data_IF_758452842140
#
_entry.id   IF_758452842140
#
_cell.length_a   1.000
_cell.length_b   1.000
_cell.length_c   1.000
_cell.angle_alpha   90.00
_cell.angle_beta   90.00
_cell.angle_gamma   90.00
#
_symmetry.space_group_name_H-M   'P 1'
#
loop_
_entity.id
_entity.type
_entity.pdbx_description
1 polymer ?
#
# COMPACT_ATOMS: atom_id res chain seq x y z
N UNK A 1 -37.01 45.33 -26.39
CA UNK A 1 -37.69 46.85 -26.34
C UNK A 1 -37.50 47.01 -24.60
N UNK A 2 -36.73 48.39 -24.51
CA UNK A 2 -36.55 48.81 -23.12
C UNK A 2 -35.29 48.36 -22.59
N UNK A 3 -34.03 48.95 -22.65
CA UNK A 3 -33.02 49.39 -21.81
C UNK A 3 -33.54 50.19 -20.46
N UNK A 4 -32.54 49.79 -19.64
CA UNK A 4 -32.03 51.32 -18.77
C UNK A 4 -31.26 51.17 -17.68
N UNK A 5 -29.95 51.41 -17.79
CA UNK A 5 -28.71 51.89 -16.57
C UNK A 5 -29.00 52.99 -16.62
N UNK A 6 -28.24 53.69 -15.53
CA UNK A 6 -27.34 53.57 -14.33
C UNK A 6 -27.91 55.21 -13.45
N UNK A 7 -26.89 55.32 -12.35
CA UNK A 7 -26.72 55.87 -11.45
C UNK A 7 -25.88 55.74 -10.26
N UNK A 8 -24.55 55.68 -10.09
CA UNK A 8 -23.43 56.65 -10.00
C UNK A 8 -23.61 57.51 -8.42
N UNK A 9 -22.60 57.62 -7.88
CA UNK A 9 -21.99 58.77 -6.83
C UNK A 9 -22.40 58.61 -5.74
N UNK A 10 -21.49 58.62 -4.32
CA UNK A 10 -20.49 59.59 -4.00
C UNK A 10 -19.70 58.88 -2.89
N UNK A 11 -18.32 59.31 -3.44
CA UNK A 11 -17.17 59.57 -2.65
C UNK A 11 -17.35 60.39 -1.01
N UNK A 12 -17.11 60.15 -0.02
CA UNK A 12 -16.06 60.63 1.15
C UNK A 12 -14.92 60.44 1.55
N UNK A 13 -13.70 61.27 1.30
CA UNK A 13 -12.53 60.82 2.38
C UNK A 13 -12.60 61.18 3.52
N UNK A 14 -12.24 61.26 4.47
CA UNK A 14 -11.66 62.07 5.32
C UNK A 14 -10.56 61.32 6.09
N UNK A 15 -9.34 61.82 5.74
CA UNK A 15 -7.89 61.44 6.26
C UNK A 15 -7.76 62.33 8.19
N UNK A 16 -6.73 62.08 9.00
CA UNK A 16 -5.80 62.41 9.93
C UNK A 16 -5.92 62.12 10.69
N UNK A 17 -5.36 61.58 12.13
CA UNK A 17 -4.03 62.07 12.43
C UNK A 17 -3.19 61.00 13.74
N UNK A 18 -2.06 61.18 13.28
CA UNK A 18 -1.08 60.87 14.00
C UNK A 18 -1.42 61.17 15.54
N UNK A 19 -0.91 59.74 16.73
CA UNK A 19 0.00 60.32 17.82
C UNK A 19 0.96 59.19 18.37
N UNK A 20 2.09 59.25 17.92
CA UNK A 20 2.74 58.33 18.48
C UNK A 20 2.89 59.18 20.33
N UNK A 21 3.42 57.78 21.11
CA UNK A 21 3.99 58.01 22.29
C UNK A 21 4.89 56.26 23.20
N UNK A 22 5.51 56.25 23.23
CA UNK A 22 6.09 55.52 23.78
C UNK A 22 6.38 55.36 25.22
N UNK A 23 5.75 54.40 25.93
CA UNK A 23 6.32 54.26 27.52
C UNK A 23 6.52 52.87 28.32
N UNK A 24 7.79 52.59 28.11
CA UNK A 24 8.00 51.09 28.63
C UNK A 24 8.16 51.18 29.95
N UNK A 25 8.09 50.00 30.60
CA UNK A 25 8.10 49.45 32.55
C UNK A 25 6.95 48.94 32.63
N UNK A 26 6.99 48.11 33.83
CA UNK A 26 7.64 47.21 34.42
C UNK A 26 6.39 46.11 35.00
N UNK A 27 7.14 44.36 35.09
CA UNK A 27 7.64 44.08 35.97
C UNK A 27 5.95 43.78 36.94
N UNK A 28 5.80 42.37 36.60
CA UNK A 28 5.16 41.41 37.84
C UNK A 28 3.99 41.83 38.52
N UNK A 29 2.90 40.58 38.48
CA UNK A 29 2.47 39.80 39.66
C UNK A 29 1.65 38.68 39.75
N UNK A 30 1.79 37.64 41.04
CA UNK A 30 0.85 36.66 40.34
C UNK A 30 -0.76 36.93 40.44
N UNK A 31 -1.85 36.59 40.21
CA UNK A 31 -2.85 36.34 40.30
C UNK A 31 -3.63 35.23 39.60
N UNK A 32 -4.21 34.13 40.45
CA UNK A 32 -5.14 33.22 40.05
C UNK A 32 -6.51 34.01 39.54
N UNK A 33 -7.30 33.36 38.95
CA UNK A 33 -8.49 33.09 38.86
C UNK A 33 -8.52 32.27 37.50
N UNK A 34 -8.86 31.17 38.27
CA UNK A 34 -10.57 30.28 37.63
C UNK A 34 -11.55 30.12 36.13
N UNK A 35 -11.39 28.96 35.86
CA UNK A 35 -12.12 28.64 35.16
C UNK A 35 -13.27 29.28 34.62
N UNK A 36 -12.87 28.64 32.59
CA UNK A 36 -14.67 28.27 32.31
C UNK A 36 -13.76 27.46 30.57
N UNK A 37 -14.71 26.28 30.82
CA UNK A 37 -14.26 25.17 29.88
C UNK A 37 -13.53 25.11 28.83
N UNK A 38 -12.78 24.72 28.53
CA UNK A 38 -11.62 24.71 26.81
C UNK A 38 -11.51 23.10 27.09
N UNK A 39 -12.38 22.52 26.55
CA UNK A 39 -12.20 21.13 25.63
C UNK A 39 -10.47 21.12 25.35
N UNK A 40 -9.94 19.86 26.78
CA UNK A 40 -8.38 19.47 26.54
C UNK A 40 -8.48 19.40 25.01
N UNK A 41 -8.26 19.75 24.69
CA UNK A 41 -7.22 18.61 22.57
C UNK A 41 -5.46 18.43 23.66
N UNK A 42 -5.42 17.47 23.71
CA UNK A 42 -4.01 17.74 24.58
C UNK A 42 -3.24 17.22 23.29
N UNK A 43 -3.10 18.32 22.26
CA UNK A 43 -1.90 18.22 21.54
C UNK A 43 -0.67 17.83 22.04
N UNK A 44 -0.20 16.34 21.61
CA UNK A 44 0.92 16.21 21.66
C UNK A 44 2.33 16.70 21.10
N UNK A 45 3.03 16.88 21.96
CA UNK A 45 3.88 17.99 21.98
C UNK A 45 4.46 18.01 20.51
N UNK A 46 5.23 18.88 19.80
CA UNK A 46 5.29 18.72 18.31
C UNK A 46 6.83 18.65 18.39
N UNK A 47 7.39 17.83 17.75
CA UNK A 47 8.83 17.48 17.78
C UNK A 47 9.08 18.30 16.23
N UNK A 48 10.76 18.25 16.15
CA UNK A 48 11.60 18.75 15.51
C UNK A 48 12.34 17.96 14.41
N UNK A 49 13.27 18.19 13.45
CA UNK A 49 13.69 17.32 12.89
C UNK A 49 14.25 15.94 13.28
N UNK A 50 14.84 15.79 14.57
CA UNK A 50 15.38 14.85 15.36
C UNK A 50 14.43 13.89 15.74
N UNK A 51 13.69 12.86 14.43
CA UNK A 51 12.50 12.03 15.07
C UNK A 51 13.20 10.55 14.43
N UNK A 52 12.50 9.83 15.43
CA UNK A 52 12.58 8.16 14.97
C UNK A 52 11.32 7.38 14.89
N UNK A 53 11.83 7.13 13.44
CA UNK A 53 10.30 6.42 12.94
C UNK A 53 10.55 4.60 13.25
N UNK A 54 9.57 3.85 14.15
CA UNK A 54 9.47 2.76 14.01
C UNK A 54 9.06 1.83 12.34
N UNK A 55 10.09 0.71 12.05
CA UNK A 55 9.40 0.11 11.24
C UNK A 55 9.03 -1.02 11.19
N UNK A 56 7.96 -1.71 10.99
CA UNK A 56 7.62 -3.23 11.39
C UNK A 56 7.43 -3.34 10.06
N UNK A 57 8.07 -4.83 9.68
CA UNK A 57 7.46 -5.21 8.33
C UNK A 57 7.10 -7.04 8.53
N UNK A 58 6.70 -7.42 8.02
CA UNK A 58 5.39 -8.89 8.01
C UNK A 58 6.29 -10.06 7.89
N UNK A 59 7.14 -9.97 6.84
CA UNK A 59 7.53 -11.36 6.06
C UNK A 59 8.71 -10.81 5.30
N UNK A 60 9.68 -11.82 4.66
CA UNK A 60 10.59 -11.67 4.06
C UNK A 60 10.47 -12.55 2.87
N UNK A 61 9.57 -13.09 2.03
CA UNK A 61 8.76 -13.96 1.32
C UNK A 61 8.38 -12.83 0.13
N UNK A 62 8.01 -11.62 0.27
CA UNK A 62 7.22 -10.79 -0.29
C UNK A 62 8.50 -10.07 -0.59
N UNK A 63 9.12 -9.80 -1.41
CA UNK A 63 9.98 -9.31 -2.12
C UNK A 63 10.70 -7.56 -2.05
N UNK A 64 9.29 -7.16 -1.89
CA UNK A 64 9.29 -5.68 -2.18
C UNK A 64 9.72 -5.32 -0.37
N UNK A 65 9.08 -5.83 0.49
CA UNK A 65 9.32 -5.62 1.96
C UNK A 65 10.94 -5.29 2.54
N UNK A 66 11.71 -5.93 1.80
CA UNK A 66 12.88 -5.73 1.86
C UNK A 66 13.97 -4.74 0.90
N UNK A 67 13.46 -5.20 -0.65
CA UNK A 67 14.12 -4.77 -1.31
C UNK A 67 13.98 -2.83 -1.50
N UNK A 68 12.60 -2.41 -1.70
CA UNK A 68 11.86 -0.85 -1.68
C UNK A 68 11.49 -0.71 -0.70
N UNK A 69 10.71 -0.95 0.01
CA UNK A 69 9.72 0.00 1.29
C UNK A 69 10.53 0.41 2.18
N UNK A 70 11.65 -0.80 2.99
CA UNK A 70 12.70 -0.32 3.92
C UNK A 70 13.55 0.83 3.34
N UNK A 71 13.98 0.51 2.45
CA UNK A 71 15.46 1.44 1.84
C UNK A 71 14.06 2.92 1.23
N UNK A 72 13.35 3.00 1.10
CA UNK A 72 12.31 4.03 0.67
C UNK A 72 11.86 4.87 1.43
N UNK A 73 11.42 4.68 2.78
CA UNK A 73 11.03 4.79 3.81
C UNK A 73 11.99 5.89 4.66
N UNK A 74 13.29 4.61 5.06
CA UNK A 74 14.50 5.52 5.36
C UNK A 74 15.25 6.72 4.49
N UNK A 75 14.91 6.81 3.52
CA UNK A 75 15.62 7.82 2.35
C UNK A 75 14.69 8.93 2.72
N UNK A 76 13.48 8.68 2.50
CA UNK A 76 12.33 9.64 2.52
C UNK A 76 12.74 10.16 3.75
N UNK A 77 12.49 9.71 5.21
CA UNK A 77 12.94 10.18 5.73
C UNK A 77 13.81 11.24 6.37
N UNK A 78 14.84 10.46 6.22
CA UNK A 78 15.97 11.54 6.10
C UNK A 78 15.95 12.15 5.46
N UNK A 79 15.59 12.65 3.93
CA UNK A 79 15.40 13.81 3.36
C UNK A 79 14.42 14.91 3.62
N UNK A 80 12.98 14.18 4.69
CA UNK A 80 12.21 15.39 4.87
C UNK A 80 12.89 15.36 6.58
N UNK A 81 13.88 15.20 7.12
CA UNK A 81 14.37 15.72 8.59
C UNK A 81 15.47 16.14 8.27
N UNK A 82 16.00 16.37 6.78
CA UNK A 82 17.48 17.23 6.75
C UNK A 82 18.93 16.31 7.48
N UNK A 83 18.17 14.94 6.94
CA UNK A 83 19.47 13.61 7.59
C UNK A 83 19.22 13.83 9.33
N UNK A 84 18.17 14.35 10.22
CA UNK A 84 18.04 14.14 11.34
C UNK A 84 17.57 12.99 12.05
N UNK A 85 16.44 12.84 11.47
CA UNK A 85 15.85 11.39 11.65
C UNK A 85 15.98 10.36 11.16
N UNK A 86 15.44 9.29 11.96
CA UNK A 86 15.87 7.79 11.56
C UNK A 86 14.93 6.62 11.51
N UNK A 87 15.05 5.50 11.55
CA UNK A 87 14.28 4.58 10.91
C UNK A 87 14.71 3.46 11.68
N UNK A 88 14.02 3.17 12.93
CA UNK A 88 14.76 1.75 13.58
C UNK A 88 13.43 0.57 12.79
N UNK A 89 14.24 -0.37 12.05
CA UNK A 89 13.76 -1.28 11.63
C UNK A 89 13.56 -2.61 12.01
N UNK A 90 12.62 -3.41 12.08
CA UNK A 90 12.33 -4.89 12.11
C UNK A 90 11.36 -5.41 11.18
N UNK A 91 11.78 -6.75 11.19
CA UNK A 91 11.04 -7.82 10.01
C UNK A 91 10.59 -8.75 10.85
N UNK A 92 9.32 -9.21 11.45
CA UNK A 92 8.75 -10.42 11.85
C UNK A 92 9.60 -11.56 11.16
N UNK A 93 9.50 -11.77 10.58
CA UNK A 93 9.19 -12.97 9.23
C UNK A 93 8.25 -14.24 9.64
N UNK A 94 7.14 -13.74 9.06
CA UNK A 94 5.74 -13.82 9.17
C UNK A 94 5.23 -14.81 10.70
N UNK A 95 6.03 -14.17 11.76
CA UNK A 95 5.60 -14.81 13.05
C UNK A 95 5.10 -13.37 13.77
N UNK A 96 3.50 -13.87 13.84
CA UNK A 96 2.99 -12.80 14.70
C UNK A 96 3.49 -12.34 16.02
N UNK A 97 3.66 -13.58 16.76
CA UNK A 97 4.37 -13.42 18.39
C UNK A 97 5.72 -12.78 17.86
N UNK A 98 6.17 -12.95 17.01
CA UNK A 98 7.64 -11.91 16.89
C UNK A 98 7.53 -10.58 16.81
N UNK A 99 6.24 -10.63 15.68
CA UNK A 99 6.13 -8.72 15.74
C UNK A 99 5.00 -8.36 16.73
N UNK A 100 4.95 -8.65 17.79
CA UNK A 100 4.03 -8.47 19.05
C UNK A 100 5.48 -7.59 19.76
N UNK A 101 6.79 -9.13 19.84
CA UNK A 101 7.68 -8.34 20.60
C UNK A 101 8.51 -7.67 20.25
N UNK A 102 8.68 -7.24 18.91
CA UNK A 102 9.00 -6.25 18.17
C UNK A 102 8.35 -4.60 18.43
N UNK A 103 7.49 -4.72 18.50
CA UNK A 103 6.50 -3.84 18.29
C UNK A 103 6.59 -2.87 19.93
N UNK A 104 6.77 -3.40 20.99
CA UNK A 104 6.98 -3.70 22.10
C UNK A 104 8.61 -2.86 22.28
N UNK A 105 9.42 -3.44 21.43
CA UNK A 105 10.77 -3.03 21.69
C UNK A 105 10.91 -1.66 20.73
N UNK A 106 9.65 -0.84 20.04
CA UNK A 106 10.05 0.27 19.66
C UNK A 106 9.22 1.28 20.45
N UNK A 107 8.17 0.57 21.36
CA UNK A 107 7.28 1.69 22.68
C UNK A 107 8.60 1.52 23.52
N UNK A 108 9.75 0.98 23.85
CA UNK A 108 10.44 0.48 25.22
C UNK A 108 11.47 1.39 24.45
N UNK A 109 11.93 1.91 23.52
CA UNK A 109 12.52 2.70 22.75
C UNK A 109 12.30 4.04 22.56
N UNK A 110 11.03 3.99 23.07
CA UNK A 110 10.52 6.16 22.60
C UNK A 110 10.50 6.48 21.52
N UNK A 111 10.30 5.27 20.51
CA UNK A 111 10.31 6.01 18.82
C UNK A 111 8.95 6.65 19.13
N UNK A 112 9.06 7.71 17.88
CA UNK A 112 8.13 9.36 17.94
C UNK A 112 6.86 8.88 16.88
N UNK A 113 6.71 7.53 15.68
CA UNK A 113 5.94 7.02 15.56
C UNK A 113 5.88 5.96 14.89
N UNK A 114 5.10 4.84 15.25
CA UNK A 114 5.33 3.34 14.24
C UNK A 114 4.51 2.99 12.78
N UNK A 115 5.41 2.80 11.72
CA UNK A 115 5.04 2.50 10.49
C UNK A 115 5.07 0.94 10.42
N UNK A 116 3.33 0.53 10.63
CA UNK A 116 3.23 -1.37 11.07
C UNK A 116 2.62 -1.67 9.67
N UNK A 117 3.16 -2.54 8.94
CA UNK A 117 2.68 -3.60 7.97
C UNK A 117 2.32 -4.93 9.22
N UNK A 118 1.22 -5.04 9.25
CA UNK A 118 0.70 -6.33 10.34
C UNK A 118 1.03 -8.19 9.86
N UNK A 119 1.80 -8.65 10.31
CA UNK A 119 1.55 -9.76 10.16
C UNK A 119 -0.12 -10.70 10.17
N UNK A 120 -0.79 -10.14 11.00
CA UNK A 120 -1.79 -10.67 11.38
C UNK A 120 -2.78 -9.45 12.20
N UNK A 121 -3.85 -8.86 11.30
CA UNK A 121 -4.23 -7.70 11.26
C UNK A 121 -4.86 -7.71 12.51
N UNK A 122 -5.65 -8.21 12.79
CA UNK A 122 -5.94 -8.93 14.63
C UNK A 122 -5.35 -8.82 15.74
N UNK A 123 -3.93 -9.54 15.40
CA UNK A 123 -3.23 -10.20 16.36
C UNK A 123 -2.60 -8.67 17.02
N UNK A 124 -2.27 -8.25 16.38
CA UNK A 124 -1.17 -6.33 16.78
C UNK A 124 -2.08 -5.49 17.42
N UNK A 125 -3.33 -5.60 17.51
CA UNK A 125 -4.47 -4.79 18.28
C UNK A 125 -4.05 -4.30 19.43
N UNK A 126 -3.55 -5.06 20.29
CA UNK A 126 -3.28 -5.06 21.56
C UNK A 126 -1.81 -4.20 21.88
N UNK A 127 -1.26 -4.33 20.90
CA UNK A 127 -0.12 -3.38 20.92
C UNK A 127 0.07 -2.41 20.20
N UNK A 128 -1.06 -1.94 19.45
CA UNK A 128 -1.87 -0.39 18.79
C UNK A 128 -2.31 -0.09 20.25
N UNK A 129 -2.89 -0.34 20.73
CA UNK A 129 -3.50 0.17 21.93
C UNK A 129 -2.43 0.96 23.12
N UNK A 130 -1.60 -0.08 23.24
CA UNK A 130 0.13 0.26 24.26
C UNK A 130 0.74 1.34 23.65
N UNK A 131 0.94 1.22 22.35
CA UNK A 131 1.73 2.98 21.47
C UNK A 131 0.75 3.71 21.84
N UNK A 132 -0.88 3.70 21.85
CA UNK A 132 -1.52 5.00 21.89
C UNK A 132 -1.47 5.48 23.58
N UNK A 133 -2.08 4.46 24.28
CA UNK A 133 -1.35 4.52 25.59
C UNK A 133 0.08 5.62 26.27
N UNK A 134 1.06 4.69 25.10
CA UNK A 134 2.48 5.78 25.37
C UNK A 134 2.69 6.88 24.87
N UNK A 135 1.37 7.65 24.18
CA UNK A 135 1.55 8.33 23.33
C UNK A 135 2.22 8.34 22.10
N UNK A 136 2.42 7.15 21.92
CA UNK A 136 3.62 7.05 20.27
C UNK A 136 1.79 6.88 19.00
N UNK A 137 2.33 7.38 18.11
CA UNK A 137 1.01 7.37 16.66
C UNK A 137 1.68 6.00 16.31
N UNK A 138 0.58 5.07 15.87
CA UNK A 138 0.95 4.03 14.84
C UNK A 138 0.12 4.79 13.35
N UNK A 139 0.39 4.41 12.58
CA UNK A 139 0.51 4.26 10.64
C UNK A 139 0.40 2.68 10.28
N UNK A 140 -0.57 2.19 9.84
CA UNK A 140 -0.98 1.21 9.36
C UNK A 140 -0.45 1.50 8.17
N UNK A 141 0.62 0.85 7.49
CA UNK A 141 1.19 0.88 6.01
C UNK A 141 0.93 -0.91 5.33
N UNK A 142 0.44 -0.65 4.09
CA UNK A 142 0.00 -1.72 3.54
C UNK A 142 -1.00 -2.66 3.89
N UNK A 143 -1.00 -3.45 4.68
CA UNK A 143 -2.18 -4.18 5.56
C UNK A 143 -2.81 -3.46 6.90
N UNK A 144 -3.95 -3.44 6.91
CA UNK A 144 -4.63 -2.31 7.64
C UNK A 144 -4.90 -3.18 8.96
N UNK A 145 -4.02 -2.73 9.89
CA UNK A 145 -4.10 -2.90 11.28
C UNK A 145 -4.85 -2.80 11.69
N UNK A 146 -5.70 -3.52 12.66
CA UNK A 146 -7.12 -3.71 13.85
C UNK A 146 -6.33 -2.45 15.14
N UNK A 147 -7.22 -2.04 15.54
CA UNK A 147 -6.79 -1.08 16.73
C UNK A 147 -6.91 0.52 16.88
N UNK A 148 -6.82 1.03 17.50
CA UNK A 148 -6.78 2.67 17.68
C UNK A 148 -5.50 3.60 16.68
N UNK A 149 -5.55 3.16 15.53
CA UNK A 149 -4.97 3.41 14.54
C UNK A 149 -4.71 5.09 14.00
N UNK A 150 -4.18 6.06 13.72
CA UNK A 150 -3.65 7.28 13.55
C UNK A 150 -3.85 7.70 11.70
N UNK A 151 -3.67 6.82 11.05
CA UNK A 151 -3.83 6.70 9.83
C UNK A 151 -3.41 5.42 9.09
N UNK A 152 -3.98 5.48 7.51
CA UNK A 152 -3.54 3.98 7.03
C UNK A 152 -2.88 4.76 5.26
N UNK A 153 -1.97 3.66 4.82
CA UNK A 153 -1.67 3.82 3.56
C UNK A 153 -1.08 2.61 3.17
N UNK A 154 -1.72 2.98 2.01
CA UNK A 154 -1.70 1.38 1.03
C UNK A 154 -2.63 1.47 0.03
N UNK A 155 -2.69 0.34 -1.08
CA UNK A 155 -3.54 1.02 -2.16
C UNK A 155 -4.79 0.50 -2.18
N UNK A 156 -5.91 0.84 -3.26
CA UNK A 156 -7.01 0.37 -3.22
C UNK A 156 -6.79 -1.54 -3.46
N UNK A 157 -7.36 -2.12 -2.85
CA UNK A 157 -7.14 -3.14 -2.78
C UNK A 157 -8.16 -4.24 -3.50
N UNK A 158 -9.61 -3.48 -3.32
CA UNK A 158 -10.13 -3.75 -3.69
C UNK A 158 -10.33 -4.24 -5.43
N UNK A 159 -10.11 -2.66 -5.70
CA UNK A 159 -9.25 -2.42 -7.29
C UNK A 159 -8.37 -3.27 -7.95
N UNK A 160 -7.47 -3.98 -6.63
CA UNK A 160 -6.37 -4.69 -7.59
C UNK A 160 -6.78 -5.88 -7.57
N UNK A 161 -8.15 -6.42 -7.06
CA UNK A 161 -8.87 -7.71 -7.73
C UNK A 161 -9.52 -7.48 -8.47
N UNK A 162 -10.12 -6.71 -8.99
CA UNK A 162 -10.80 -6.00 -10.19
C UNK A 162 -10.14 -6.18 -11.35
N UNK A 163 -8.82 -5.29 -11.32
CA UNK A 163 -7.95 -5.58 -12.26
C UNK A 163 -7.66 -6.91 -12.84
N UNK A 164 -7.50 -7.70 -11.94
CA UNK A 164 -7.08 -9.18 -12.03
C UNK A 164 -8.39 -10.03 -12.63
N UNK A 165 -9.22 -9.87 -12.22
CA UNK A 165 -10.27 -10.72 -12.40
C UNK A 165 -11.01 -10.11 -14.19
N UNK A 166 -10.69 -8.47 -14.42
CA UNK A 166 -11.31 -8.16 -15.56
C UNK A 166 -9.86 -8.69 -16.38
N UNK A 167 -8.45 -8.77 -16.15
CA UNK A 167 -7.62 -9.26 -16.96
C UNK A 167 -8.08 -10.81 -17.09
N UNK A 168 -8.38 -12.07 -16.23
CA UNK A 168 -8.82 -12.95 -16.82
C UNK A 168 -10.17 -12.86 -17.72
N UNK A 169 -11.13 -12.08 -17.46
CA UNK A 169 -12.52 -12.62 -18.66
C UNK A 169 -11.98 -11.87 -20.01
N UNK A 170 -10.93 -10.95 -20.41
CA UNK A 170 -10.46 -10.22 -21.18
C UNK A 170 -9.65 -11.77 -22.00
N UNK A 171 -8.75 -11.60 -21.13
CA UNK A 171 -7.99 -12.83 -21.68
C UNK A 171 -8.47 -14.05 -22.47
N UNK A 172 -9.93 -14.54 -21.72
CA UNK A 172 -10.69 -15.87 -22.30
C UNK A 172 -11.54 -15.27 -23.51
N UNK A 173 -12.00 -13.99 -23.61
CA UNK A 173 -13.05 -13.07 -24.12
C UNK A 173 -13.98 -14.22 -24.79
N UNK A 174 -14.48 -14.50 -25.18
CA UNK A 174 -15.99 -15.73 -25.69
C UNK A 174 -16.39 -16.71 -25.33
N UNK A 175 -14.71 -17.41 -24.85
CA UNK A 175 -14.63 -18.54 -23.85
C UNK A 175 -15.19 -18.23 -22.47
N UNK A 176 -15.21 -17.38 -22.05
CA UNK A 176 -14.97 -17.18 -20.70
C UNK A 176 -16.12 -17.99 -19.88
N UNK A 177 -17.19 -17.30 -20.48
CA UNK A 177 -18.63 -17.96 -19.82
C UNK A 177 -18.46 -19.71 -19.17
N UNK A 178 -17.64 -20.27 -20.29
CA UNK A 178 -17.63 -21.73 -20.07
C UNK A 178 -16.37 -22.35 -19.45
N UNK A 179 -15.39 -21.51 -19.19
CA UNK A 179 -13.96 -21.49 -19.11
C UNK A 179 -13.98 -21.59 -17.17
N UNK A 180 -13.13 -22.86 -17.01
CA UNK A 180 -12.80 -23.19 -15.68
C UNK A 180 -11.68 -22.39 -15.39
N UNK A 181 -11.52 -21.86 -14.15
CA UNK A 181 -10.23 -21.07 -13.50
C UNK A 181 -10.18 -21.84 -12.27
N UNK A 182 -8.93 -21.55 -11.41
CA UNK A 182 -8.66 -21.90 -10.26
C UNK A 182 -7.81 -20.50 -9.54
N UNK A 183 -8.72 -20.33 -8.46
CA UNK A 183 -8.31 -19.34 -7.73
C UNK A 183 -6.89 -19.35 -6.23
N UNK A 184 -6.10 -18.81 -6.32
CA UNK A 184 -4.94 -18.61 -5.79
C UNK A 184 -4.97 -17.75 -4.96
N UNK A 185 -5.80 -17.46 -3.74
CA UNK A 185 -5.96 -16.07 -2.94
C UNK A 185 -4.48 -16.37 -1.96
N UNK A 186 -4.43 -15.17 -0.96
CA UNK A 186 -3.43 -14.80 -0.41
C UNK A 186 -3.61 -15.52 0.52
N UNK A 187 -2.93 -15.07 1.86
CA UNK A 187 -2.97 -15.15 3.40
C UNK A 187 -4.15 -15.31 3.99
N UNK A 188 -5.25 -15.88 4.54
CA UNK A 188 -6.11 -15.45 5.44
C UNK A 188 -6.13 -14.27 6.47
N UNK A 189 -4.73 -14.57 7.07
CA UNK A 189 -4.14 -13.59 8.13
C UNK A 189 -4.24 -12.15 7.84
N UNK A 190 -3.92 -12.09 6.49
CA UNK A 190 -3.76 -10.50 5.72
C UNK A 190 -4.98 -9.91 5.58
N UNK A 191 -5.57 -8.71 5.85
CA UNK A 191 -6.81 -7.95 5.71
C UNK A 191 -6.96 -7.79 4.39
N UNK A 192 -6.03 -7.72 3.23
CA UNK A 192 -5.87 -7.22 1.82
C UNK A 192 -6.12 -8.63 1.51
N UNK A 193 -6.16 -9.73 1.49
CA UNK A 193 -6.73 -10.95 0.68
C UNK A 193 -8.31 -10.71 0.70
N UNK A 194 -9.05 -10.62 1.28
CA UNK A 194 -10.25 -10.40 1.58
C UNK A 194 -11.19 -9.24 0.67
N UNK A 195 -10.00 -8.59 0.31
CA UNK A 195 -10.58 -7.11 -0.44
C UNK A 195 -10.11 -7.32 -1.80
N UNK A 196 -8.89 -7.99 -1.88
CA UNK A 196 -8.57 -8.80 -3.51
C UNK A 196 -9.48 -9.92 -4.10
N UNK A 197 -9.87 -10.86 -3.07
CA UNK A 197 -11.02 -11.70 -3.47
C UNK A 197 -11.84 -11.20 -3.56
N UNK A 198 -12.54 -10.33 -3.21
CA UNK A 198 -14.09 -9.17 -3.46
C UNK A 198 -13.97 -8.92 -4.65
N UNK A 199 -12.83 -7.94 -5.01
CA UNK A 199 -12.63 -7.34 -6.12
C UNK A 199 -12.44 -8.30 -7.21
N UNK A 200 -12.31 -9.01 -7.55
CA UNK A 200 -11.70 -10.14 -8.63
C UNK A 200 -13.08 -10.96 -8.25
N UNK A 201 -13.97 -11.53 -7.43
CA UNK A 201 -15.07 -11.65 -7.73
C UNK A 201 -16.10 -11.12 -8.10
N UNK A 202 -16.29 -9.37 -7.85
CA UNK A 202 -17.12 -8.74 -8.80
C UNK A 202 -16.92 -9.04 -10.30
N UNK A 203 -15.03 -9.27 -10.35
CA UNK A 203 -15.66 -9.27 -12.09
C UNK A 203 -15.46 -11.05 -12.41
N UNK A 204 -15.36 -12.08 -11.34
CA UNK A 204 -15.49 -13.19 -12.09
C UNK A 204 -17.00 -13.71 -11.91
N UNK A 205 -17.56 -13.92 -10.92
CA UNK A 205 -18.71 -14.50 -10.67
C UNK A 205 -19.83 -13.89 -12.27
N UNK A 206 -20.52 -15.28 -12.44
CA UNK A 206 -21.36 -15.15 -13.66
C UNK A 206 -20.23 -15.14 -14.86
N UNK A 207 -19.18 -14.41 -15.22
CA UNK A 207 -18.72 -14.53 -16.25
C UNK A 207 -17.84 -16.04 -16.39
N UNK A 208 -17.25 -16.32 -15.72
CA UNK A 208 -16.50 -17.85 -15.84
C UNK A 208 -16.57 -18.92 -14.62
N UNK A 209 -16.56 -20.36 -14.66
CA UNK A 209 -16.08 -21.05 -14.08
C UNK A 209 -15.23 -21.27 -13.01
N UNK A 210 -15.70 -21.31 -11.47
CA UNK A 210 -14.91 -21.03 -10.46
C UNK A 210 -14.73 -22.75 -9.98
N UNK A 211 -13.71 -23.09 -10.63
CA UNK A 211 -13.72 -24.80 -10.59
C UNK A 211 -13.50 -24.86 -9.04
N UNK A 212 -11.77 -23.91 -8.42
CA UNK A 212 -11.26 -24.92 -7.28
C UNK A 212 -11.06 -22.90 -6.84
N UNK A 213 -11.25 -22.63 -5.41
CA UNK A 213 -10.14 -21.96 -4.60
C UNK A 213 -9.53 -22.51 -3.67
N UNK A 214 -8.18 -21.62 -3.27
CA UNK A 214 -7.73 -22.02 -2.25
C UNK A 214 -6.95 -20.97 -1.81
N UNK A 215 -6.91 -20.45 -0.30
CA UNK A 215 -5.97 -19.92 0.56
C UNK A 215 -4.58 -20.28 0.68
N UNK A 216 -3.14 -19.10 0.43
CA UNK A 216 -2.20 -19.68 0.46
C UNK A 216 -1.69 -19.15 1.43
N UNK A 217 -1.38 -20.08 3.09
CA UNK A 217 -0.85 -19.48 3.98
C UNK A 217 -0.02 -18.57 3.93
N UNK A 218 0.74 -17.43 4.72
CA UNK A 218 2.00 -16.91 4.95
C UNK A 218 2.48 -16.72 3.21
N UNK A 219 1.55 -16.45 2.17
CA UNK A 219 1.91 -16.00 0.90
C UNK A 219 2.88 -17.51 0.64
N UNK A 220 3.25 -18.29 0.86
CA UNK A 220 4.19 -19.45 0.58
C UNK A 220 4.07 -19.71 -0.67
N UNK A 221 5.07 -19.78 -1.50
CA UNK A 221 4.79 -19.99 -3.18
C UNK A 221 5.01 -21.52 -2.91
N UNK A 222 5.28 -22.16 -2.15
CA UNK A 222 5.36 -23.58 -1.75
C UNK A 222 4.02 -23.65 -1.76
N UNK A 223 3.01 -23.42 -0.49
CA UNK A 223 1.90 -23.57 -0.76
C UNK A 223 0.56 -23.45 -1.76
N UNK A 224 0.91 -22.34 -2.61
CA UNK A 224 0.53 -22.08 -3.63
C UNK A 224 0.74 -23.21 -4.74
N UNK A 225 2.01 -23.61 -5.02
CA UNK A 225 2.33 -25.31 -5.90
C UNK A 225 2.10 -26.47 -5.52
N UNK A 226 1.93 -26.50 -4.20
CA UNK A 226 0.87 -27.69 -3.63
C UNK A 226 -0.86 -27.51 -4.00
N UNK A 227 -0.97 -26.49 -3.76
CA UNK A 227 -2.48 -26.34 -4.27
C UNK A 227 -2.45 -25.98 -5.65
N UNK A 228 -1.76 -25.96 -6.35
CA UNK A 228 -2.33 -26.12 -7.53
C UNK A 228 -1.56 -27.10 -8.53
N UNK A 229 -1.33 -28.27 -7.80
CA UNK A 229 -1.09 -29.49 -7.79
C UNK A 229 -2.22 -30.40 -7.91
N UNK A 230 -2.77 -29.92 -6.50
CA UNK A 230 -4.31 -30.58 -6.46
C UNK A 230 -5.47 -30.13 -7.22
N UNK A 231 -5.59 -28.72 -7.60
CA UNK A 231 -6.77 -28.36 -8.56
C UNK A 231 -6.37 -29.26 -9.97
N UNK A 232 -5.24 -29.55 -10.72
CA UNK A 232 -4.56 -29.93 -11.56
C UNK A 232 -4.79 -31.60 -11.49
N UNK A 233 -4.81 -31.85 -10.47
CA UNK A 233 -5.50 -33.75 -10.15
C UNK A 233 -6.84 -33.42 -10.02
N UNK A 234 -7.73 -32.37 -9.61
CA UNK A 234 -9.17 -32.89 -9.28
C UNK A 234 -9.91 -31.98 -10.24
N UNK A 235 -9.58 -31.31 -11.48
CA UNK A 235 -10.01 -30.18 -12.86
C UNK A 235 -8.81 -31.14 -14.03
N UNK A 236 -7.94 -31.64 -13.98
CA UNK A 236 -7.50 -31.72 -14.77
C UNK A 236 -6.84 -30.66 -15.74
N UNK A 237 -5.66 -31.16 -16.27
CA UNK A 237 -4.56 -29.87 -16.49
C UNK A 237 -5.35 -28.59 -17.65
N UNK A 238 -5.92 -29.68 -18.86
CA UNK A 238 -6.28 -29.56 -20.16
C UNK A 238 -7.74 -28.58 -20.11
N UNK A 239 -7.88 -28.73 -18.37
CA UNK A 239 -9.44 -28.08 -18.46
C UNK A 239 -9.13 -26.86 -17.57
N UNK A 240 -8.25 -26.56 -17.03
CA UNK A 240 -7.79 -24.85 -16.44
C UNK A 240 -7.37 -23.89 -17.67
N UNK A 241 -8.28 -23.02 -17.47
CA UNK A 241 -8.32 -21.79 -18.74
C UNK A 241 -7.83 -20.64 -18.39
N UNK A 242 -7.77 -20.56 -17.20
CA UNK A 242 -7.21 -19.49 -16.18
C UNK A 242 -6.55 -19.56 -14.90
N UNK A 243 -5.88 -18.83 -14.01
CA UNK A 243 -5.42 -18.86 -13.14
C UNK A 243 -5.33 -17.45 -12.69
N UNK A 244 -6.01 -17.36 -11.51
CA UNK A 244 -6.45 -16.17 -10.06
C UNK A 244 -4.90 -16.79 -9.39
N UNK A 245 -4.09 -15.52 -9.34
CA UNK A 245 -3.09 -16.00 -8.38
C UNK A 245 -2.32 -14.51 -8.08
N UNK A 246 -3.30 -14.64 -6.81
CA UNK A 246 -3.15 -13.16 -5.34
C UNK A 246 -1.97 -12.58 -5.55
N UNK A 247 -1.08 -12.87 -5.81
CA UNK A 247 0.51 -12.56 -5.64
C UNK A 247 1.52 -13.07 -6.96
N UNK A 248 3.01 -12.26 -7.64
CA UNK A 248 3.81 -12.74 -8.21
C UNK A 248 4.34 -13.74 -7.52
N UNK A 249 4.84 -14.34 -6.34
CA UNK A 249 5.38 -15.10 -5.98
C UNK A 249 4.58 -16.39 -6.07
N UNK A 250 3.42 -16.67 -5.79
CA UNK A 250 2.97 -17.52 -6.31
C UNK A 250 2.20 -17.78 -7.03
N UNK A 251 2.23 -16.80 -8.61
CA UNK A 251 1.59 -16.97 -9.85
C UNK A 251 3.18 -17.78 -10.66
N UNK A 252 4.04 -17.67 -10.04
CA UNK A 252 5.91 -18.25 -10.83
C UNK A 252 5.63 -19.45 -10.33
N UNK A 253 5.08 -19.77 -8.54
CA UNK A 253 4.69 -20.91 -8.28
C UNK A 253 3.96 -22.07 -9.28
N UNK A 254 3.02 -21.28 -9.50
CA UNK A 254 2.01 -21.81 -10.21
C UNK A 254 2.25 -22.08 -11.42
N UNK A 255 3.05 -21.19 -12.21
CA UNK A 255 3.48 -21.59 -13.52
C UNK A 255 4.24 -22.87 -13.58
N UNK A 256 5.49 -22.93 -12.55
CA UNK A 256 6.15 -24.05 -12.09
C UNK A 256 5.26 -25.46 -12.45
N UNK A 257 4.05 -25.36 -11.50
CA UNK A 257 3.42 -26.35 -11.03
C UNK A 257 2.66 -26.94 -12.44
N UNK A 258 2.25 -25.93 -13.17
CA UNK A 258 1.30 -26.09 -14.82
C UNK A 258 2.63 -27.19 -15.90
N UNK A 259 3.64 -26.20 -15.68
CA UNK A 259 4.95 -26.95 -16.34
C UNK A 259 5.31 -28.21 -15.98
N UNK A 260 5.66 -28.57 -14.83
CA UNK A 260 5.87 -29.90 -14.05
C UNK A 260 4.59 -31.09 -14.42
N UNK A 261 3.57 -30.78 -14.64
CA UNK A 261 2.71 -31.83 -15.12
C UNK A 261 2.21 -31.53 -16.49
N UNK A 262 3.23 -31.11 -17.53
CA UNK A 262 2.99 -31.29 -18.85
C UNK A 262 2.42 -30.38 -19.45
N UNK A 263 2.05 -28.89 -19.18
CA UNK A 263 1.61 -28.10 -19.93
C UNK A 263 2.77 -27.45 -21.02
N UNK A 264 2.43 -27.98 -22.22
CA UNK A 264 2.90 -26.74 -23.14
C UNK A 264 2.88 -25.76 -23.51
N UNK A 265 1.20 -25.02 -23.13
CA UNK A 265 0.88 -23.57 -23.33
C UNK A 265 0.74 -22.93 -21.94
N UNK A 266 1.22 -22.33 -21.02
CA UNK A 266 0.73 -21.80 -19.90
C UNK A 266 -0.60 -20.90 -20.05
N UNK A 267 -1.63 -21.73 -19.02
CA UNK A 267 -2.68 -20.41 -19.38
C UNK A 267 -2.58 -18.99 -18.78
N UNK A 268 -3.60 -17.94 -19.36
CA UNK A 268 -3.37 -17.33 -18.02
C UNK A 268 -3.45 -17.07 -16.83
N UNK A 269 -2.21 -16.17 -16.67
CA UNK A 269 -1.56 -16.71 -14.78
C UNK A 269 -2.02 -14.66 -14.30
N UNK A 270 -2.33 -14.61 -13.63
CA UNK A 270 -2.84 -13.07 -12.96
C UNK A 270 -1.26 -13.57 -11.82
N UNK A 271 -0.92 -11.94 -11.72
CA UNK A 271 0.27 -11.55 -10.40
C UNK A 271 -0.16 -10.42 -10.05
N UNK A 272 0.49 -9.54 -8.52
CA UNK A 272 0.22 -8.59 -8.22
C UNK A 272 1.83 -8.36 -7.57
N UNK A 273 2.43 -6.52 -7.78
CA UNK A 273 3.45 -6.46 -7.12
C UNK A 273 4.47 -6.05 -8.07
N UNK A 274 4.40 -6.84 -9.33
CA UNK A 274 5.40 -6.61 -10.26
C UNK A 274 7.03 -6.80 -10.48
N UNK A 275 6.80 -8.01 -9.35
CA UNK A 275 8.37 -8.75 -8.82
C UNK A 275 9.40 -8.91 -10.28
N UNK A 276 10.53 -8.66 -10.23
CA UNK A 276 11.53 -8.79 -11.48
C UNK A 276 11.19 -9.60 -12.22
N UNK A 277 11.21 -10.96 -11.58
CA UNK A 277 11.00 -12.59 -12.29
C UNK A 277 9.38 -12.56 -13.10
N UNK A 278 8.62 -11.84 -12.03
CA UNK A 278 6.70 -12.00 -12.86
C UNK A 278 7.25 -10.96 -14.40
N UNK A 279 7.82 -9.66 -14.13
CA UNK A 279 7.73 -8.83 -15.33
C UNK A 279 8.61 -9.01 -16.49
N UNK A 280 9.84 -10.47 -16.01
CA UNK A 280 10.26 -11.36 -16.75
C UNK A 280 9.72 -12.05 -17.84
N UNK A 281 8.39 -12.84 -16.57
CA UNK A 281 7.83 -13.93 -17.16
C UNK A 281 6.60 -12.93 -18.45
N UNK A 282 6.35 -12.22 -18.03
CA UNK A 282 5.13 -11.54 -18.73
C UNK A 282 6.01 -10.67 -20.10
N UNK A 283 7.56 -10.90 -20.43
CA UNK A 283 7.97 -10.24 -21.47
C UNK A 283 8.04 -11.57 -22.10
N UNK A 284 8.34 -12.97 -21.48
CA UNK A 284 8.94 -14.03 -22.15
C UNK A 284 6.88 -14.90 -22.50
N UNK A 285 5.89 -13.95 -22.17
CA UNK A 285 4.62 -14.22 -22.24
C UNK A 285 3.99 -15.73 -21.31
N UNK A 286 5.02 -16.32 -20.24
CA UNK A 286 4.68 -17.06 -19.35
C UNK A 286 3.71 -16.71 -18.01
N UNK A 287 3.60 -15.73 -17.69
CA UNK A 287 2.68 -14.93 -16.90
C UNK A 287 1.77 -13.93 -17.67
N UNK A 288 0.75 -13.75 -17.49
CA UNK A 288 -0.39 -12.71 -18.29
C UNK A 288 -0.60 -11.45 -18.60
N UNK A 289 -0.42 -10.92 -16.94
CA UNK A 289 -0.39 -9.78 -16.49
C UNK A 289 0.22 -9.78 -14.86
N UNK A 290 0.77 -8.79 -14.64
CA UNK A 290 1.00 -8.44 -13.27
C UNK A 290 -0.16 -6.93 -12.78
N UNK A 291 -0.54 -6.56 -11.38
CA UNK A 291 -1.17 -5.54 -10.81
C UNK A 291 0.26 -4.51 -10.51
N UNK A 292 0.82 -3.71 -11.02
CA UNK A 292 1.59 -2.35 -10.38
C UNK A 292 0.96 -1.78 -9.62
N UNK A 293 1.58 -2.21 -8.13
CA UNK A 293 1.60 -1.05 -7.18
C UNK A 293 3.21 -0.18 -6.75
N UNK A 294 3.14 1.11 -7.01
CA UNK A 294 4.08 1.81 -7.04
C UNK A 294 4.24 2.35 -5.49
N UNK A 295 5.46 0.74 -5.36
CA UNK A 295 5.85 0.93 -3.50
C UNK A 295 6.57 2.49 -3.33
N UNK A 296 7.18 3.65 -4.63
CA UNK A 296 7.68 4.52 -4.28
C UNK A 296 6.99 5.36 -3.53
N UNK A 297 5.59 5.27 -4.56
CA UNK A 297 4.93 6.13 -4.02
C UNK A 297 4.06 5.79 -2.27
N UNK A 298 3.55 4.49 -2.00
CA UNK A 298 3.33 3.65 -1.02
C UNK A 298 4.45 4.68 0.36
N UNK A 299 5.56 4.09 -0.36
CA UNK A 299 6.78 4.10 1.08
C UNK A 299 7.05 5.85 1.00
N UNK A 300 6.78 7.25 0.32
CA UNK A 300 7.47 8.18 0.51
C UNK A 300 5.89 8.36 1.10
N UNK A 301 4.75 8.42 0.66
CA UNK A 301 3.72 8.88 0.99
C UNK A 301 3.91 8.49 2.48
N UNK A 302 3.17 7.32 3.10
CA UNK A 302 3.82 6.46 4.47
C UNK A 302 4.77 7.07 5.44
N UNK A 303 5.76 8.04 5.05
CA UNK A 303 6.87 8.57 5.36
C UNK A 303 7.08 10.04 5.83
N UNK A 304 5.90 10.70 4.57
CA UNK A 304 6.02 12.14 4.89
C UNK A 304 4.52 12.02 5.80
N UNK A 305 2.89 11.30 6.05
CA UNK A 305 2.20 11.07 6.94
C UNK A 305 3.16 10.99 8.57
N UNK A 306 3.83 10.20 8.45
CA UNK A 306 4.36 9.98 9.91
C UNK A 306 5.42 11.22 10.40
N UNK A 307 5.90 11.78 9.30
CA UNK A 307 6.86 12.59 10.27
C UNK A 307 5.86 14.37 9.96
N UNK A 308 5.09 14.29 9.51
CA UNK A 308 3.63 14.72 9.21
C UNK A 308 3.04 15.14 10.43
N UNK A 309 2.49 14.14 11.18
CA UNK A 309 2.26 13.33 12.42
C UNK A 309 2.81 13.84 13.81
N UNK A 310 3.96 13.65 13.68
CA UNK A 310 4.94 14.06 14.76
C UNK A 310 5.00 15.07 14.29
N UNK A 311 5.57 15.78 13.64
CA UNK A 311 5.92 17.61 13.22
C UNK A 311 4.40 18.65 13.92
N UNK A 312 3.19 17.58 14.30
CA UNK A 312 2.21 18.25 14.60
C UNK A 312 1.46 19.40 12.90
N UNK A 313 2.04 19.12 11.86
CA UNK A 313 1.47 19.43 10.79
C UNK A 313 -0.16 19.13 10.22
N UNK A 314 -0.84 19.34 10.78
CA UNK A 314 -1.87 19.05 10.55
C UNK A 314 -2.52 19.01 9.33
N UNK A 315 -2.29 20.39 8.67
CA UNK A 315 -3.08 20.83 7.55
C UNK A 315 -2.11 19.44 6.44
N UNK A 316 -1.12 19.67 6.53
CA UNK A 316 -0.53 18.78 5.38
C UNK A 316 -0.81 17.13 5.92
N UNK A 317 -1.01 17.05 6.96
CA UNK A 317 -1.38 15.62 7.43
C UNK A 317 -2.55 15.17 6.69
N UNK A 318 -3.93 15.74 7.09
CA UNK A 318 -5.01 16.34 6.38
C UNK A 318 -5.00 15.80 4.56
N UNK A 319 -3.95 16.81 4.64
CA UNK A 319 -3.75 17.09 2.67
C UNK A 319 -3.61 15.56 2.33
N UNK A 320 -2.46 14.64 3.13
CA UNK A 320 -1.99 13.43 2.67
C UNK A 320 -2.66 12.47 2.97
N UNK A 321 -3.87 12.71 3.59
CA UNK A 321 -4.70 11.27 4.24
C UNK A 321 -6.45 11.88 3.59
N UNK A 322 -6.69 12.08 2.30
CA UNK A 322 -7.88 12.47 1.18
C UNK A 322 -8.92 11.35 1.69
N UNK A 323 -8.42 10.13 2.16
CA UNK A 323 -9.18 9.06 1.70
C UNK A 323 -9.77 8.41 3.17
N UNK A 324 -10.63 8.18 3.48
CA UNK A 324 -11.12 6.77 4.71
C UNK A 324 -11.80 5.14 4.11
N UNK A 325 -11.20 4.69 5.57
CA UNK A 325 -11.28 3.51 5.35
C UNK A 325 -11.88 2.91 6.85
N UNK A 326 -12.37 2.34 6.89
CA UNK A 326 -13.23 1.55 8.26
C UNK A 326 -12.36 0.23 8.43
N UNK A 327 -11.85 -0.11 9.26
CA UNK A 327 -11.86 -1.37 10.47
C UNK A 327 -12.76 -1.95 10.78
N UNK A 328 -12.21 -3.20 11.35
CA UNK A 328 -13.35 -3.83 12.56
C UNK A 328 -13.38 -3.24 14.12
N UNK A 329 -12.03 -2.59 14.07
CA UNK A 329 -12.08 -1.88 15.46
C UNK A 329 -12.16 -0.38 15.08
N UNK A 330 -12.01 0.19 14.47
CA UNK A 330 -12.39 1.63 13.84
C UNK A 330 -12.86 2.08 12.61
N UNK A 331 -13.93 2.91 12.19
CA UNK A 331 -14.13 4.19 11.61
C UNK A 331 -13.76 5.14 11.17
N UNK A 332 -13.64 5.93 9.91
CA UNK A 332 -13.37 6.83 8.89
C UNK A 332 -12.06 6.89 9.42
N UNK A 333 -10.89 6.05 9.49
CA UNK A 333 -9.11 6.20 9.46
C UNK A 333 -8.95 6.99 8.47
N UNK A 334 -8.32 8.14 8.90
CA UNK A 334 -7.44 8.99 7.60
C UNK A 334 -6.71 7.93 6.53
N UNK A 335 -6.86 8.22 5.57
CA UNK A 335 -6.37 7.09 4.56
C UNK A 335 -6.10 7.62 3.22
N UNK A 336 -4.33 6.95 2.67
CA UNK A 336 -4.02 7.61 1.32
C UNK A 336 -4.24 5.63 0.69
N UNK A 337 -5.23 5.66 -0.28
CA UNK A 337 -5.38 4.40 -1.50
C UNK A 337 -4.27 5.16 -2.73
N UNK A 338 -3.32 4.59 -2.64
CA UNK A 338 -2.24 4.32 -3.80
C UNK A 338 -3.07 3.99 -5.10
N UNK A 339 -2.57 4.54 -6.56
CA UNK A 339 -3.95 3.73 -7.58
C UNK A 339 -2.89 2.94 -8.26
N UNK A 340 -3.06 1.73 -8.87
CA UNK A 340 -2.52 1.04 -9.26
C UNK A 340 -3.12 0.35 -10.77
N UNK A 341 -2.16 -0.36 -11.49
CA UNK A 341 -1.94 -0.05 -12.81
C UNK A 341 -1.64 -1.72 -13.46
N UNK A 342 -2.62 -2.02 -14.48
CA UNK A 342 -2.41 -3.80 -15.18
C UNK A 342 -1.09 -3.90 -15.94
N UNK A 343 -0.28 -3.97 -15.62
CA UNK A 343 0.99 -4.31 -15.94
C UNK A 343 1.05 -5.80 -17.00
N UNK A 344 1.37 -4.87 -18.53
CA UNK A 344 1.42 -6.30 -19.27
C UNK A 344 2.56 -5.87 -20.42
N UNK A 345 2.63 -7.09 -21.41
CA UNK A 345 4.02 -6.48 -22.41
C UNK A 345 3.74 -5.11 -22.75
N UNK A 346 2.72 -4.71 -23.03
CA UNK A 346 2.10 -3.30 -23.72
C UNK A 346 2.99 -2.41 -22.85
N UNK A 347 2.65 -2.51 -21.58
CA UNK A 347 3.41 -1.28 -20.54
C UNK A 347 4.25 -0.98 -20.05
N UNK A 348 5.04 -2.04 -19.95
CA UNK A 348 6.22 -1.97 -19.40
C UNK A 348 7.14 -0.94 -19.39
N UNK A 349 7.19 -0.28 -20.44
CA UNK A 349 8.40 0.92 -20.58
C UNK A 349 7.68 2.33 -19.42
N UNK A 350 6.28 1.72 -19.47
CA UNK A 350 5.22 3.20 -19.22
C UNK A 350 5.16 3.11 -18.10
N UNK A 351 5.32 1.89 -17.25
CA UNK A 351 5.33 1.84 -15.51
C UNK A 351 6.83 1.46 -15.01
N UNK A 352 6.86 0.45 -14.61
CA UNK A 352 8.55 -0.03 -14.02
C UNK A 352 9.43 0.80 -14.73
N UNK A 353 10.05 0.74 -15.80
CA UNK A 353 10.87 1.69 -16.22
C UNK A 353 10.58 2.86 -16.30
N UNK A 354 9.59 3.38 -16.49
CA UNK A 354 9.48 5.14 -16.62
C UNK A 354 9.97 5.53 -15.04
N UNK A 355 8.74 4.82 -13.89
CA UNK A 355 8.88 5.07 -12.39
C UNK A 355 10.53 4.22 -11.76
N UNK A 356 11.30 3.83 -12.74
CA UNK A 356 12.97 3.87 -12.53
C UNK A 356 12.74 2.75 -11.25
N UNK A 357 11.40 1.35 -10.99
CA UNK A 357 11.40 0.32 -10.36
C UNK A 357 12.79 -0.53 -10.83
N UNK A 358 12.60 -0.76 -12.55
CA UNK A 358 13.48 -1.50 -12.90
C UNK A 358 14.11 -0.53 -14.19
N UNK A 359 15.26 -1.16 -14.77
CA UNK A 359 15.63 -0.59 -15.95
C UNK A 359 15.37 -2.01 -16.98
N UNK A 360 15.71 -1.49 -18.10
CA UNK A 360 15.50 -2.55 -19.74
C UNK A 360 16.76 -3.55 -19.39
N UNK A 361 18.13 -3.07 -18.54
CA UNK A 361 19.08 -4.52 -17.94
C UNK A 361 18.47 -5.17 -17.60
N UNK A 362 18.18 -4.51 -16.29
CA UNK A 362 17.34 -5.65 -14.93
C UNK A 362 16.35 -6.47 -15.95
N UNK A 363 15.48 -6.35 -16.62
CA UNK A 363 14.28 -6.91 -16.77
C UNK A 363 14.97 -7.96 -18.48
N UNK A 364 15.74 -7.28 -19.34
CA UNK A 364 16.50 -8.27 -20.77
C UNK A 364 17.66 -8.82 -20.54
N UNK A 365 17.73 -9.41 -19.29
CA UNK A 365 18.87 -10.25 -19.12
C UNK A 365 19.07 -11.04 -20.34
N UNK A 366 19.92 -11.69 -20.59
CA UNK A 366 20.85 -12.42 -21.69
C UNK A 366 19.45 -13.89 -21.85
N UNK A 367 18.91 -13.76 -21.11
CA UNK A 367 17.91 -15.48 -20.63
C UNK A 367 16.76 -14.47 -21.81
N UNK A 368 16.18 -13.27 -21.37
CA UNK A 368 15.42 -12.84 -22.12
C UNK A 368 15.36 -11.82 -23.45
N UNK A 369 16.44 -11.57 -23.84
CA UNK A 369 17.31 -10.66 -24.98
C UNK A 369 16.66 -10.76 -26.05
N UNK A 370 15.99 -11.97 -26.73
CA UNK A 370 14.88 -12.10 -27.65
C UNK A 370 13.24 -11.88 -27.39
N UNK A 371 13.13 -12.36 -26.49
CA UNK A 371 11.81 -12.03 -25.73
C UNK A 371 11.45 -10.30 -25.83
N UNK A 372 13.00 -9.80 -25.24
CA UNK A 372 12.25 -8.18 -24.94
C UNK A 372 12.66 -7.61 -26.26
N UNK A 373 13.09 -8.32 -27.46
CA UNK A 373 13.42 -7.63 -28.61
C UNK A 373 12.21 -7.61 -29.64
N UNK A 374 11.10 -8.76 -28.99
CA UNK A 374 10.23 -9.32 -29.82
C UNK A 374 9.03 -8.20 -29.47
N UNK A 375 8.94 -7.60 -28.44
CA UNK A 375 7.99 -6.58 -27.50
C UNK A 375 8.44 -5.17 -27.68
N UNK A 376 9.65 -5.05 -28.44
CA UNK A 376 10.32 -3.87 -28.75
C UNK A 376 10.81 -3.00 -27.63
N UNK A 377 11.09 -3.83 -26.74
CA UNK A 377 11.66 -3.47 -25.11
C UNK A 377 13.13 -3.03 -25.35
N UNK A 378 14.03 -2.96 -25.96
CA UNK A 378 15.17 -2.79 -26.42
C UNK A 378 15.88 -1.18 -25.34
N UNK A 379 16.58 -1.32 -25.23
CA UNK A 379 17.74 0.06 -24.49
C UNK A 379 17.92 1.08 -25.65
#
# INVERSE_FOLDING_TARGET
VKARTPRSTAVRRLAIALAASASALSLAACGVMDAVGGSDSSESPTKGNDITVGLLLPDKETARFEKFDYPLIREKVASLTGNKGKVRYANAGASANKQSEQFQQMIDAEVDVVLVDAVDAKAIAPDVEKAKEAGIPVIAYDRLAEGPIDAYVSHDNELVGEVQGRAIVGALGDKAATSKIVMMNGSPADPNTARFKTGALEELDGQVVIAKQYDTREWLPSVAKANMKKAIQSVGLDNIAAVYSANDGMAGAVIDALKEAGATEIPPVTGQDANLDAVQRIVSGEQYMTVYKSFLLEADTAAEIAVAKVQGRSIEFDALTPDKVDSPTEEDIPSQLVQVVALTQDNIKDTVIRDGVYTVKDICTAQYEDDCAAIGLTS
#
